data_IF_134576882851
#
_entry.id   IF_134576882851
#
_cell.length_a   1.000
_cell.length_b   1.000
_cell.length_c   1.000
_cell.angle_alpha   90.00
_cell.angle_beta   90.00
_cell.angle_gamma   90.00
#
_symmetry.space_group_name_H-M   'P 1'
#
loop_
_entity.id
_entity.type
_entity.pdbx_description
1 polymer ?
2 non-polymer ?
3 water ?
#
# COMPACT_ATOMS: atom_id res chain seq x y z
N UNK A 1 -25.68 0.80 4.94
CA UNK A 1 -26.51 2.02 5.07
C UNK A 1 -26.08 3.05 4.02
N UNK A 2 -24.79 3.09 3.67
CA UNK A 2 -24.35 3.94 2.54
C UNK A 2 -24.38 3.03 1.32
N UNK A 3 -25.22 3.31 0.31
CA UNK A 3 -25.39 2.40 -0.82
C UNK A 3 -24.14 2.17 -1.67
N UNK A 4 -23.37 3.21 -1.91
CA UNK A 4 -22.18 3.15 -2.80
C UNK A 4 -20.98 3.68 -2.01
N UNK A 5 -20.51 2.93 -1.00
CA UNK A 5 -19.41 3.41 -0.17
C UNK A 5 -18.16 3.63 -1.01
N UNK A 6 -17.45 4.72 -0.79
CA UNK A 6 -16.32 5.11 -1.65
C UNK A 6 -15.00 4.53 -1.10
N UNK A 7 -15.00 3.91 0.08
CA UNK A 7 -13.78 3.30 0.68
C UNK A 7 -14.22 2.35 1.78
N UNK A 8 -13.26 1.77 2.48
CA UNK A 8 -13.56 0.76 3.54
C UNK A 8 -14.07 1.45 4.83
N UNK A 9 -13.91 2.76 4.98
CA UNK A 9 -14.41 3.49 6.17
C UNK A 9 -15.92 3.64 6.01
N UNK A 10 -16.40 3.96 4.81
CA UNK A 10 -17.85 4.02 4.49
C UNK A 10 -18.48 2.61 4.50
N UNK A 11 -17.74 1.54 4.25
CA UNK A 11 -18.27 0.16 4.23
C UNK A 11 -18.36 -0.34 5.68
N UNK A 12 -17.47 0.11 6.54
CA UNK A 12 -17.37 -0.33 7.96
C UNK A 12 -18.49 0.37 8.74
N UNK A 13 -18.57 1.69 8.57
CA UNK A 13 -19.63 2.53 9.17
C UNK A 13 -20.98 1.93 8.75
N UNK A 14 -21.03 1.22 7.61
CA UNK A 14 -22.18 0.38 7.17
C UNK A 14 -22.33 -0.85 8.08
N UNK A 15 -21.60 -0.91 9.21
CA UNK A 15 -21.77 -1.92 10.27
C UNK A 15 -21.02 -3.21 9.97
N UNK A 16 -20.33 -3.29 8.83
CA UNK A 16 -19.57 -4.49 8.40
C UNK A 16 -18.19 -4.47 9.08
N UNK A 17 -18.01 -5.28 10.13
CA UNK A 17 -16.86 -5.16 11.05
C UNK A 17 -15.90 -6.32 10.83
N UNK A 18 -16.20 -7.17 9.84
CA UNK A 18 -15.41 -8.39 9.49
C UNK A 18 -14.44 -7.98 8.38
N UNK A 19 -13.17 -8.25 8.58
CA UNK A 19 -12.15 -8.06 7.53
C UNK A 19 -12.48 -9.02 6.38
N UNK A 20 -12.26 -8.60 5.13
CA UNK A 20 -12.56 -9.42 3.95
C UNK A 20 -12.87 -8.56 2.76
N UNK A 21 -13.47 -9.15 1.73
CA UNK A 21 -13.72 -8.49 0.44
C UNK A 21 -15.02 -7.73 0.50
N UNK A 22 -14.96 -6.47 0.10
CA UNK A 22 -16.10 -5.55 -0.01
C UNK A 22 -16.04 -4.84 -1.36
N UNK A 23 -17.21 -4.46 -1.86
CA UNK A 23 -17.28 -3.56 -3.02
C UNK A 23 -17.27 -2.10 -2.58
N UNK A 24 -16.37 -1.33 -3.17
CA UNK A 24 -16.42 0.16 -3.05
C UNK A 24 -16.70 0.71 -4.43
N UNK A 25 -17.02 2.00 -4.44
CA UNK A 25 -17.51 2.69 -5.64
C UNK A 25 -16.78 4.02 -5.73
N UNK A 26 -15.87 4.13 -6.69
CA UNK A 26 -14.98 5.33 -6.72
C UNK A 26 -15.87 6.52 -6.97
N UNK A 27 -15.63 7.58 -6.21
CA UNK A 27 -16.46 8.81 -6.27
C UNK A 27 -17.93 8.49 -5.93
N UNK A 28 -18.26 7.37 -5.27
CA UNK A 28 -19.67 7.05 -4.96
C UNK A 28 -20.48 6.71 -6.21
N UNK A 29 -19.81 6.44 -7.33
CA UNK A 29 -20.46 6.19 -8.64
C UNK A 29 -20.71 4.69 -8.76
N UNK A 30 -21.97 4.27 -8.89
CA UNK A 30 -22.34 2.83 -8.95
C UNK A 30 -21.75 2.19 -10.21
N UNK A 31 -21.27 2.96 -11.17
CA UNK A 31 -20.59 2.40 -12.35
C UNK A 31 -19.07 2.33 -12.17
N UNK A 32 -18.54 2.63 -10.98
CA UNK A 32 -17.06 2.52 -10.75
C UNK A 32 -16.82 1.58 -9.57
N UNK A 33 -17.48 0.42 -9.59
CA UNK A 33 -17.33 -0.67 -8.59
C UNK A 33 -15.90 -1.17 -8.58
N UNK A 34 -15.33 -1.39 -7.40
CA UNK A 34 -13.98 -1.96 -7.24
C UNK A 34 -14.04 -2.93 -6.08
N UNK A 35 -13.56 -4.16 -6.27
CA UNK A 35 -13.51 -5.12 -5.13
C UNK A 35 -12.23 -4.86 -4.34
N UNK A 36 -12.34 -4.62 -3.04
CA UNK A 36 -11.12 -4.38 -2.22
C UNK A 36 -11.17 -5.33 -1.02
N UNK A 37 -10.00 -5.60 -0.46
CA UNK A 37 -9.88 -6.21 0.88
C UNK A 37 -9.91 -5.09 1.92
N UNK A 38 -10.90 -5.09 2.80
CA UNK A 38 -11.00 -4.19 3.98
C UNK A 38 -10.42 -4.87 5.23
N UNK A 39 -9.43 -4.22 5.85
CA UNK A 39 -8.91 -4.57 7.20
C UNK A 39 -9.75 -3.76 8.17
N UNK A 40 -10.70 -4.43 8.83
CA UNK A 40 -11.69 -3.76 9.71
C UNK A 40 -11.24 -3.86 11.17
N UNK A 41 -10.03 -4.36 11.45
CA UNK A 41 -9.61 -4.61 12.87
C UNK A 41 -8.40 -3.77 13.28
N UNK A 42 -7.42 -3.54 12.41
CA UNK A 42 -6.20 -2.76 12.75
C UNK A 42 -6.59 -1.31 13.06
N UNK A 43 -6.16 -0.79 14.21
CA UNK A 43 -6.37 0.62 14.66
C UNK A 43 -7.69 1.16 14.17
N UNK A 44 -8.80 0.60 14.64
CA UNK A 44 -10.14 1.14 14.37
C UNK A 44 -10.74 0.61 13.09
N UNK A 45 -9.97 -0.03 12.19
CA UNK A 45 -10.55 -0.60 10.97
C UNK A 45 -10.78 0.43 9.86
N UNK A 46 -11.62 0.10 8.88
CA UNK A 46 -11.98 0.94 7.72
C UNK A 46 -10.84 1.13 6.72
N UNK A 47 -9.87 0.24 6.70
CA UNK A 47 -8.68 0.36 5.82
C UNK A 47 -8.85 -0.43 4.51
N UNK A 48 -8.64 0.21 3.37
CA UNK A 48 -8.40 -0.48 2.07
C UNK A 48 -6.97 -0.99 2.09
N UNK A 49 -6.79 -2.30 2.11
CA UNK A 49 -5.45 -2.91 1.92
C UNK A 49 -5.11 -2.82 0.43
N UNK A 50 -3.92 -2.32 0.11
CA UNK A 50 -3.52 -2.19 -1.31
C UNK A 50 -2.23 -2.96 -1.60
N UNK A 51 -1.55 -3.46 -0.59
CA UNK A 51 -0.38 -4.36 -0.75
C UNK A 51 -0.43 -5.40 0.37
N UNK A 52 -0.23 -6.65 0.04
CA UNK A 52 0.00 -7.69 1.09
C UNK A 52 1.12 -8.63 0.66
N UNK A 53 2.12 -8.78 1.51
CA UNK A 53 3.19 -9.80 1.39
C UNK A 53 3.04 -10.73 2.59
N UNK A 54 3.10 -12.03 2.37
CA UNK A 54 2.96 -12.98 3.51
C UNK A 54 3.54 -14.36 3.22
N UNK A 55 3.87 -14.74 1.98
CA UNK A 55 4.36 -16.13 1.77
C UNK A 55 5.23 -16.29 0.53
N UNK A 56 5.42 -15.27 -0.30
CA UNK A 56 6.29 -15.37 -1.48
C UNK A 56 5.65 -16.13 -2.63
N UNK A 57 4.36 -16.39 -2.61
CA UNK A 57 3.74 -17.21 -3.70
C UNK A 57 3.52 -16.32 -4.93
N UNK A 58 3.40 -15.00 -4.76
CA UNK A 58 3.04 -14.13 -5.92
C UNK A 58 4.32 -13.46 -6.43
N UNK A 59 4.39 -13.25 -7.74
CA UNK A 59 5.51 -12.55 -8.39
C UNK A 59 5.26 -11.04 -8.36
N UNK A 60 6.16 -10.25 -7.77
CA UNK A 60 6.02 -8.77 -7.69
C UNK A 60 6.94 -8.09 -8.69
N UNK A 61 7.74 -8.87 -9.40
CA UNK A 61 8.64 -8.34 -10.42
C UNK A 61 7.84 -8.21 -11.72
N UNK A 62 7.00 -7.19 -11.78
CA UNK A 62 5.97 -7.07 -12.82
C UNK A 62 6.13 -5.71 -13.47
N UNK A 63 5.52 -5.54 -14.65
CA UNK A 63 5.73 -4.37 -15.51
C UNK A 63 4.79 -3.22 -15.14
N UNK A 64 5.03 -2.07 -15.78
CA UNK A 64 4.25 -0.84 -15.61
C UNK A 64 2.76 -1.14 -15.71
N UNK A 65 2.32 -1.81 -16.78
CA UNK A 65 0.87 -2.01 -16.99
C UNK A 65 0.31 -2.82 -15.81
N UNK A 66 1.07 -3.81 -15.30
CA UNK A 66 0.66 -4.65 -14.13
C UNK A 66 0.54 -3.81 -12.84
N UNK A 67 1.53 -2.94 -12.59
CA UNK A 67 1.48 -1.99 -11.44
C UNK A 67 0.38 -0.96 -11.62
N UNK A 68 0.08 -0.51 -12.85
CA UNK A 68 -1.01 0.46 -13.08
C UNK A 68 -2.35 -0.19 -12.74
N UNK A 69 -2.55 -1.46 -13.09
CA UNK A 69 -3.87 -2.13 -13.13
C UNK A 69 -4.12 -2.98 -11.87
N UNK A 70 -3.07 -3.45 -11.23
CA UNK A 70 -3.15 -4.35 -10.07
C UNK A 70 -3.05 -5.81 -10.47
N UNK A 71 -2.73 -6.66 -9.50
CA UNK A 71 -2.52 -8.11 -9.76
C UNK A 71 -2.56 -8.83 -8.43
N UNK A 72 -2.74 -10.15 -8.51
CA UNK A 72 -2.73 -11.08 -7.37
C UNK A 72 -4.11 -11.39 -6.83
N UNK A 73 -4.12 -12.02 -5.67
CA UNK A 73 -5.29 -12.55 -4.97
C UNK A 73 -5.50 -11.62 -3.79
N UNK A 74 -6.60 -10.91 -3.78
CA UNK A 74 -6.86 -9.93 -2.71
C UNK A 74 -6.90 -10.58 -1.32
N UNK A 75 -7.20 -11.87 -1.23
CA UNK A 75 -7.25 -12.60 0.05
C UNK A 75 -5.85 -13.03 0.47
N UNK A 76 -4.87 -12.95 -0.44
CA UNK A 76 -3.47 -13.37 -0.18
C UNK A 76 -2.51 -12.25 -0.62
N UNK A 77 -1.52 -12.55 -1.47
CA UNK A 77 -0.55 -11.54 -1.93
C UNK A 77 -1.12 -10.85 -3.16
N UNK A 78 -1.09 -9.51 -3.15
CA UNK A 78 -1.63 -8.72 -4.26
C UNK A 78 -1.09 -7.30 -4.14
N UNK A 79 -1.29 -6.62 -5.25
CA UNK A 79 -1.09 -5.17 -5.45
C UNK A 79 -2.39 -4.60 -6.04
N UNK A 80 -2.98 -3.59 -5.41
CA UNK A 80 -4.32 -3.09 -5.82
C UNK A 80 -4.29 -2.37 -7.18
N UNK A 81 -3.19 -1.74 -7.52
CA UNK A 81 -3.08 -0.96 -8.76
C UNK A 81 -2.96 0.52 -8.52
N UNK A 82 -2.05 1.16 -9.22
CA UNK A 82 -1.79 2.62 -9.07
C UNK A 82 -2.99 3.44 -9.55
N UNK A 83 -3.71 3.00 -10.59
CA UNK A 83 -4.83 3.81 -11.14
C UNK A 83 -5.92 3.86 -10.06
N UNK A 84 -6.16 2.72 -9.41
CA UNK A 84 -7.10 2.60 -8.27
C UNK A 84 -6.63 3.52 -7.16
N UNK A 85 -5.34 3.50 -6.83
CA UNK A 85 -4.82 4.29 -5.69
C UNK A 85 -4.99 5.77 -6.01
N UNK A 86 -4.76 6.16 -7.26
CA UNK A 86 -4.90 7.60 -7.65
C UNK A 86 -6.38 8.00 -7.46
N UNK A 87 -7.29 7.18 -7.98
CA UNK A 87 -8.74 7.50 -7.97
C UNK A 87 -9.26 7.51 -6.53
N UNK A 88 -8.81 6.59 -5.68
CA UNK A 88 -9.22 6.58 -4.25
C UNK A 88 -8.70 7.85 -3.56
N UNK A 89 -7.40 8.11 -3.64
CA UNK A 89 -6.74 9.23 -2.90
C UNK A 89 -7.21 10.60 -3.46
N UNK A 90 -7.83 10.64 -4.63
CA UNK A 90 -8.41 11.88 -5.21
C UNK A 90 -9.74 12.22 -4.52
N UNK A 91 -10.37 11.29 -3.81
CA UNK A 91 -11.75 11.45 -3.25
C UNK A 91 -11.73 12.30 -1.98
N UNK A 92 -10.57 12.51 -1.38
CA UNK A 92 -10.52 13.23 -0.08
C UNK A 92 -9.11 13.19 0.46
N UNK A 93 -8.91 13.57 1.72
CA UNK A 93 -7.59 13.44 2.40
C UNK A 93 -7.54 12.05 3.01
N UNK A 94 -6.59 11.23 2.57
CA UNK A 94 -6.34 9.86 3.08
C UNK A 94 -5.03 9.83 3.87
N UNK A 95 -4.99 8.82 4.75
CA UNK A 95 -3.85 8.44 5.60
C UNK A 95 -3.41 7.02 5.19
N UNK A 96 -2.10 6.83 5.18
CA UNK A 96 -1.42 5.55 4.89
C UNK A 96 -1.09 4.91 6.23
N UNK A 97 -1.36 3.61 6.31
CA UNK A 97 -0.84 2.75 7.40
C UNK A 97 -0.07 1.59 6.78
N UNK A 98 1.09 1.31 7.36
CA UNK A 98 1.90 0.14 6.99
C UNK A 98 2.01 -0.72 8.24
N UNK A 99 1.62 -1.99 8.12
CA UNK A 99 1.72 -3.03 9.19
C UNK A 99 2.82 -3.99 8.78
N UNK A 100 3.77 -4.25 9.69
CA UNK A 100 4.94 -5.13 9.42
C UNK A 100 4.97 -6.16 10.55
N UNK A 101 5.33 -7.40 10.23
CA UNK A 101 5.47 -8.49 11.22
C UNK A 101 6.56 -9.40 10.69
N UNK A 102 7.50 -9.77 11.55
CA UNK A 102 8.63 -10.62 11.15
C UNK A 102 9.06 -11.41 12.38
N UNK A 103 9.02 -12.72 12.28
CA UNK A 103 9.44 -13.60 13.40
C UNK A 103 8.88 -13.06 14.72
N UNK A 104 7.57 -12.81 14.73
CA UNK A 104 6.79 -12.43 15.94
C UNK A 104 6.86 -10.96 16.28
N UNK A 105 7.84 -10.20 15.81
CA UNK A 105 7.87 -8.76 16.14
C UNK A 105 6.98 -8.02 15.15
N UNK A 106 6.32 -6.98 15.63
CA UNK A 106 5.47 -6.11 14.80
C UNK A 106 5.98 -4.67 14.86
N UNK A 107 5.64 -3.93 13.84
CA UNK A 107 5.87 -2.47 13.80
C UNK A 107 4.84 -1.86 12.86
N UNK A 108 4.65 -0.55 12.94
CA UNK A 108 3.74 0.12 12.01
C UNK A 108 4.27 1.52 11.74
N UNK A 109 3.76 2.10 10.68
CA UNK A 109 3.96 3.51 10.29
C UNK A 109 2.60 4.02 9.82
N UNK A 110 2.24 5.23 10.28
CA UNK A 110 1.07 5.96 9.77
C UNK A 110 1.57 7.29 9.21
N UNK A 111 1.01 7.71 8.08
CA UNK A 111 1.29 9.01 7.45
C UNK A 111 -0.06 9.70 7.30
N UNK A 112 -0.24 10.81 8.02
CA UNK A 112 -1.48 11.62 8.06
C UNK A 112 -1.96 12.00 6.66
N UNK A 113 -1.05 12.15 5.71
CA UNK A 113 -1.35 12.61 4.33
C UNK A 113 -0.69 11.64 3.37
N UNK A 114 -1.51 11.02 2.53
CA UNK A 114 -1.06 10.02 1.56
C UNK A 114 -1.84 10.25 0.27
N UNK A 115 -1.14 10.44 -0.85
CA UNK A 115 -1.84 10.53 -2.13
C UNK A 115 -0.94 9.96 -3.21
N UNK A 116 -1.56 9.49 -4.28
CA UNK A 116 -0.89 8.94 -5.48
C UNK A 116 -1.40 9.76 -6.66
N UNK A 117 -0.50 10.45 -7.36
CA UNK A 117 -0.89 11.23 -8.55
C UNK A 117 -1.35 10.35 -9.70
N UNK A 118 -1.79 10.97 -10.80
CA UNK A 118 -2.32 10.23 -11.96
C UNK A 118 -1.15 9.83 -12.85
N UNK A 119 -1.44 9.19 -13.99
CA UNK A 119 -0.42 8.62 -14.89
C UNK A 119 0.48 9.72 -15.46
N UNK A 120 -0.05 10.94 -15.59
CA UNK A 120 0.70 12.12 -16.13
C UNK A 120 1.80 12.49 -15.12
N UNK A 121 1.64 12.15 -13.83
CA UNK A 121 2.69 12.35 -12.78
C UNK A 121 3.53 11.09 -12.60
N UNK A 122 3.33 10.08 -13.44
CA UNK A 122 3.86 8.72 -13.23
C UNK A 122 3.55 8.30 -11.78
N UNK A 123 2.29 8.52 -11.36
CA UNK A 123 1.73 8.09 -10.05
C UNK A 123 2.60 8.58 -8.89
N UNK A 124 2.95 9.86 -8.91
CA UNK A 124 3.80 10.56 -7.88
C UNK A 124 3.29 10.21 -6.48
N UNK A 125 4.19 9.85 -5.57
CA UNK A 125 3.86 9.58 -4.14
C UNK A 125 3.88 10.89 -3.37
N UNK A 126 2.84 11.15 -2.56
CA UNK A 126 2.86 12.12 -1.44
C UNK A 126 2.67 11.33 -0.14
N UNK A 127 3.58 11.52 0.80
CA UNK A 127 3.50 10.94 2.16
C UNK A 127 4.06 11.97 3.13
N UNK A 128 3.24 12.38 4.09
CA UNK A 128 3.62 13.41 5.09
C UNK A 128 2.96 13.02 6.43
N UNK A 129 3.47 13.53 7.55
CA UNK A 129 2.82 13.39 8.86
C UNK A 129 3.02 12.00 9.45
N UNK A 130 4.28 11.61 9.64
CA UNK A 130 4.66 10.29 10.19
C UNK A 130 4.37 10.16 11.67
N UNK A 131 3.91 8.97 12.05
CA UNK A 131 4.04 8.49 13.43
C UNK A 131 4.11 6.97 13.38
N UNK A 132 4.77 6.39 14.36
CA UNK A 132 4.74 4.93 14.52
C UNK A 132 6.00 4.37 15.10
N UNK A 133 6.17 3.05 14.93
CA UNK A 133 7.28 2.30 15.58
C UNK A 133 8.28 1.77 14.52
N UNK A 134 7.92 1.73 13.23
CA UNK A 134 8.79 1.09 12.19
C UNK A 134 9.94 2.03 11.83
N UNK A 135 9.79 3.31 12.11
CA UNK A 135 10.73 4.36 11.67
C UNK A 135 10.30 4.94 10.34
N UNK A 136 10.54 6.22 10.16
CA UNK A 136 10.00 6.96 9.00
C UNK A 136 10.84 6.66 7.76
N UNK A 137 10.58 5.53 7.09
CA UNK A 137 11.38 5.09 5.90
C UNK A 137 10.75 5.60 4.61
N UNK A 138 9.51 6.07 4.65
CA UNK A 138 8.86 6.60 3.43
C UNK A 138 9.28 8.06 3.17
N UNK A 139 9.79 8.80 4.16
CA UNK A 139 10.18 10.21 3.93
C UNK A 139 11.15 10.25 2.74
N UNK A 140 12.07 9.30 2.68
CA UNK A 140 13.11 9.19 1.62
C UNK A 140 12.45 9.22 0.22
N UNK A 141 11.27 8.61 0.12
CA UNK A 141 10.55 8.33 -1.14
C UNK A 141 9.58 9.45 -1.52
N UNK A 142 9.33 10.39 -0.61
CA UNK A 142 8.23 11.38 -0.76
C UNK A 142 8.49 12.22 -2.02
N UNK A 143 7.46 12.35 -2.85
CA UNK A 143 7.48 13.17 -4.09
C UNK A 143 8.03 12.40 -5.29
N UNK A 144 8.44 11.14 -5.12
CA UNK A 144 9.00 10.35 -6.25
C UNK A 144 7.90 9.74 -7.12
N UNK A 145 8.21 9.58 -8.41
CA UNK A 145 7.32 8.88 -9.36
C UNK A 145 7.50 7.38 -9.13
N UNK A 146 6.56 6.58 -9.61
CA UNK A 146 6.65 5.11 -9.53
C UNK A 146 7.63 4.66 -10.62
N UNK A 147 8.37 3.57 -10.38
CA UNK A 147 9.29 2.94 -11.36
C UNK A 147 9.07 1.44 -11.38
N UNK A 148 8.99 0.90 -12.60
CA UNK A 148 9.04 -0.55 -12.90
C UNK A 148 10.25 -0.73 -13.81
N UNK A 149 10.66 -1.96 -14.02
CA UNK A 149 11.83 -2.27 -14.90
C UNK A 149 11.64 -1.64 -16.29
N UNK A 150 10.42 -1.58 -16.81
CA UNK A 150 10.14 -1.15 -18.21
C UNK A 150 9.78 0.32 -18.22
N UNK A 151 9.90 1.02 -17.09
CA UNK A 151 9.72 2.50 -17.02
C UNK A 151 10.42 3.00 -15.75
N UNK A 159 18.95 1.62 -12.93
CA UNK A 159 17.50 1.28 -12.93
C UNK A 159 17.19 0.47 -11.69
N UNK A 160 16.56 1.12 -10.70
CA UNK A 160 16.37 0.54 -9.34
C UNK A 160 15.52 -0.72 -9.44
N UNK A 161 14.46 -0.69 -10.26
CA UNK A 161 13.49 -1.80 -10.39
C UNK A 161 14.21 -3.01 -10.94
N UNK A 162 14.92 -2.78 -12.03
CA UNK A 162 15.74 -3.84 -12.66
C UNK A 162 16.80 -4.35 -11.66
N UNK A 163 17.64 -3.47 -11.07
CA UNK A 163 18.79 -3.85 -10.18
C UNK A 163 18.30 -4.62 -8.96
N UNK A 164 17.18 -4.22 -8.34
CA UNK A 164 16.64 -4.89 -7.12
C UNK A 164 15.49 -5.85 -7.47
N UNK A 165 15.05 -5.96 -8.72
CA UNK A 165 14.00 -6.92 -9.18
C UNK A 165 12.71 -6.69 -8.35
N UNK A 166 12.26 -5.45 -8.30
CA UNK A 166 10.97 -5.10 -7.67
C UNK A 166 10.35 -3.94 -8.39
N UNK A 167 9.52 -3.18 -7.68
CA UNK A 167 8.89 -1.95 -8.19
C UNK A 167 8.59 -1.07 -6.98
N UNK A 168 8.70 0.24 -7.12
CA UNK A 168 8.40 1.19 -6.02
C UNK A 168 8.52 2.60 -6.55
N UNK A 169 8.18 3.58 -5.72
CA UNK A 169 8.55 5.01 -5.89
C UNK A 169 10.06 5.16 -5.60
N UNK A 170 10.91 4.51 -6.41
CA UNK A 170 12.36 4.45 -6.22
C UNK A 170 12.99 5.86 -6.31
N UNK A 171 14.05 6.05 -5.54
CA UNK A 171 14.89 7.27 -5.59
C UNK A 171 16.30 6.81 -6.01
N UNK A 172 17.19 6.51 -5.06
CA UNK A 172 18.59 6.12 -5.38
C UNK A 172 19.17 5.22 -4.29
N UNK A 173 18.53 4.09 -3.97
CA UNK A 173 17.34 3.55 -4.62
C UNK A 173 16.19 3.49 -3.62
N UNK A 174 16.37 2.85 -2.46
CA UNK A 174 15.22 2.72 -1.52
C UNK A 174 15.63 2.65 -0.05
N UNK A 175 14.68 3.07 0.79
CA UNK A 175 14.58 2.68 2.22
C UNK A 175 13.37 1.78 2.43
N UNK A 176 12.40 1.78 1.51
CA UNK A 176 11.24 0.85 1.54
C UNK A 176 11.22 0.07 0.22
N UNK A 177 11.03 -1.24 0.30
CA UNK A 177 11.08 -2.15 -0.87
C UNK A 177 10.05 -3.27 -0.64
N UNK A 178 8.81 -2.90 -0.29
CA UNK A 178 7.79 -3.88 0.13
C UNK A 178 7.31 -4.71 -1.06
N UNK A 179 7.59 -4.30 -2.29
CA UNK A 179 7.32 -5.11 -3.50
C UNK A 179 8.63 -5.78 -3.97
N UNK A 180 9.58 -6.03 -3.08
CA UNK A 180 10.82 -6.73 -3.47
C UNK A 180 10.68 -8.24 -3.45
N UNK A 181 11.80 -8.94 -3.55
CA UNK A 181 11.84 -10.41 -3.66
C UNK A 181 11.61 -11.02 -2.27
N UNK A 182 10.58 -11.84 -2.14
CA UNK A 182 10.21 -12.50 -0.86
C UNK A 182 11.34 -13.39 -0.34
N UNK A 183 11.64 -13.25 0.95
CA UNK A 183 12.66 -14.02 1.68
C UNK A 183 14.06 -13.79 1.16
N UNK A 184 14.34 -12.69 0.44
CA UNK A 184 15.70 -12.42 -0.09
C UNK A 184 16.44 -11.46 0.86
N UNK A 185 17.38 -11.99 1.65
CA UNK A 185 18.19 -11.24 2.65
C UNK A 185 19.42 -10.60 1.98
N UNK A 186 19.69 -10.84 0.71
CA UNK A 186 20.81 -10.12 0.05
C UNK A 186 20.51 -8.62 0.10
N UNK A 187 21.54 -7.81 0.28
CA UNK A 187 21.42 -6.33 0.47
C UNK A 187 20.42 -5.73 -0.52
N UNK A 188 19.33 -5.14 -0.01
CA UNK A 188 18.38 -4.27 -0.75
C UNK A 188 17.53 -5.07 -1.76
N UNK A 189 17.61 -6.40 -1.75
CA UNK A 189 16.89 -7.26 -2.73
C UNK A 189 15.52 -7.65 -2.17
N UNK A 190 15.34 -7.63 -0.85
CA UNK A 190 14.18 -8.26 -0.21
C UNK A 190 13.08 -7.28 0.17
N UNK A 191 12.15 -7.77 0.96
CA UNK A 191 10.98 -6.97 1.43
C UNK A 191 11.50 -6.09 2.58
N UNK A 192 12.03 -4.91 2.27
CA UNK A 192 12.79 -4.16 3.28
C UNK A 192 11.98 -2.95 3.80
N UNK A 193 12.16 -2.67 5.10
CA UNK A 193 11.84 -1.38 5.72
C UNK A 193 13.06 -0.92 6.51
N UNK A 194 13.89 -0.09 5.90
CA UNK A 194 15.30 0.03 6.35
C UNK A 194 15.38 0.45 7.83
N UNK A 195 14.51 1.37 8.28
CA UNK A 195 14.67 1.99 9.62
C UNK A 195 14.03 1.10 10.67
N UNK A 196 13.49 -0.05 10.26
CA UNK A 196 13.09 -1.17 11.17
C UNK A 196 14.09 -2.32 11.14
N UNK A 197 14.38 -2.89 9.98
CA UNK A 197 15.18 -4.15 9.90
C UNK A 197 16.30 -4.07 8.88
N UNK A 198 16.60 -2.88 8.35
CA UNK A 198 17.80 -2.71 7.51
C UNK A 198 17.60 -3.27 6.12
N UNK A 199 18.71 -3.44 5.41
CA UNK A 199 18.70 -3.85 3.97
C UNK A 199 19.05 -5.33 3.79
N UNK A 200 19.41 -6.05 4.86
CA UNK A 200 19.82 -7.48 4.76
C UNK A 200 18.87 -8.34 5.59
N UNK A 201 17.59 -7.94 5.65
CA UNK A 201 16.55 -8.71 6.35
C UNK A 201 15.24 -8.50 5.60
N UNK A 202 14.79 -9.55 4.93
CA UNK A 202 13.51 -9.55 4.18
C UNK A 202 12.38 -9.79 5.18
N UNK A 203 11.38 -8.92 5.20
CA UNK A 203 10.25 -8.97 6.16
C UNK A 203 9.20 -10.01 5.76
N UNK A 204 8.83 -10.89 6.67
CA UNK A 204 7.88 -12.00 6.38
C UNK A 204 6.48 -11.49 6.02
N UNK A 205 5.98 -10.50 6.74
CA UNK A 205 4.61 -9.98 6.54
C UNK A 205 4.59 -8.46 6.42
N UNK A 206 3.88 -7.95 5.42
CA UNK A 206 3.77 -6.50 5.14
C UNK A 206 2.43 -6.19 4.51
N UNK A 207 1.70 -5.22 5.07
CA UNK A 207 0.50 -4.64 4.43
C UNK A 207 0.64 -3.12 4.36
N UNK A 208 0.22 -2.55 3.23
CA UNK A 208 0.01 -1.09 3.05
C UNK A 208 -1.50 -0.87 2.85
N UNK A 209 -2.05 0.11 3.56
CA UNK A 209 -3.53 0.30 3.56
C UNK A 209 -3.86 1.79 3.71
N UNK A 210 -5.05 2.23 3.28
CA UNK A 210 -5.42 3.65 3.41
C UNK A 210 -6.88 3.80 3.85
N UNK A 211 -7.14 4.93 4.47
CA UNK A 211 -8.52 5.35 4.84
C UNK A 211 -8.49 6.86 5.06
N UNK A 212 -9.66 7.52 5.13
CA UNK A 212 -9.71 8.98 5.30
C UNK A 212 -8.96 9.37 6.57
N UNK A 213 -8.12 10.39 6.45
CA UNK A 213 -7.31 10.87 7.60
C UNK A 213 -8.27 11.33 8.71
N UNK A 214 -9.50 11.76 8.40
CA UNK A 214 -10.42 12.32 9.43
C UNK A 214 -11.16 11.18 10.14
N UNK A 215 -10.91 9.91 9.77
CA UNK A 215 -11.61 8.73 10.35
C UNK A 215 -11.42 8.66 11.86
N UNK A 216 -10.26 9.09 12.35
CA UNK A 216 -9.88 9.05 13.79
C UNK A 216 -10.91 9.84 14.62
N UNK A 217 -11.66 10.77 14.04
CA UNK A 217 -12.67 11.53 14.84
C UNK A 217 -13.93 11.86 14.04
N UNK A 218 -14.49 10.91 13.29
CA UNK A 218 -15.54 11.23 12.27
C UNK A 218 -16.94 11.10 12.90
X LIG B 1 -7.48 -7.32 -11.66
X LIG B 1 -6.93 -6.71 -12.86
X LIG B 1 -8.95 -5.44 -13.06
X LIG B 1 -9.40 -4.41 -14.13
X LIG B 1 -8.24 -4.24 -15.14
X LIG B 1 -6.26 -6.11 -9.68
X LIG B 1 -5.83 -7.01 -13.28
X LIG B 1 -7.64 -5.82 -13.49
X LIG B 1 -7.13 -5.16 -14.68
X LIG B 1 -6.30 -7.94 -11.21
X LIG B 1 -6.09 -7.48 -9.96
X LIG B 1 -5.81 -8.41 -9.01
X LIG B 1 -5.70 -7.99 -7.73
X LIG B 1 -6.15 -5.69 -8.34
X LIG B 1 -5.86 -6.65 -7.43
X LIG B 1 -5.85 -6.33 -6.22
#
# INVERSE_FOLDING_TARGET
SMPFPKDCSQAMLNGDTTSGLYTIYLNGDKAQALEVFCDMTSDGGGWIVFLRRKNGRENFYQNWKAYAAGFGDRREEFWLGLDNLNKITAQGQYELRVDLRDHGETAFAVYDKFSVGDAKTRYKLKVEGYSGTAGDSMAYHNGRSFSTFDKDTDSAITNCALSYKGAFWYRNCHRVNLMGRYGDNNHSQGVNWFHWKGHEHSIQFAEMKLRPSNFRNLEG
RXG C4 C5 C6 C7 C8 C10 O1 N C9 O C3 C2 C1 C11 C F
#
